data_IF_914975494297
#
_entry.id   IF_914975494297
#
_cell.length_a   1.000
_cell.length_b   1.000
_cell.length_c   1.000
_cell.angle_alpha   90.00
_cell.angle_beta   90.00
_cell.angle_gamma   90.00
#
_symmetry.space_group_name_H-M   'P 1'
#
loop_
_entity.id
_entity.type
_entity.pdbx_description
1 polymer ?
#
# COMPACT_ATOMS: atom_id res chain seq x y z
N UNK A 1 7.00 3.78 11.38
CA UNK A 1 7.18 5.10 11.17
C UNK A 1 7.11 6.18 9.88
N UNK A 2 6.23 6.66 9.24
CA UNK A 2 6.48 6.82 7.66
C UNK A 2 6.79 8.65 8.10
N UNK A 3 7.71 8.80 7.63
CA UNK A 3 8.16 10.72 7.24
C UNK A 3 7.14 11.44 7.19
N UNK A 4 7.06 12.09 7.84
CA UNK A 4 5.69 13.38 7.29
C UNK A 4 6.02 14.62 6.12
N UNK A 5 7.53 14.28 5.73
CA UNK A 5 7.49 14.84 4.43
C UNK A 5 7.35 13.91 3.15
N UNK A 6 6.83 12.90 3.82
CA UNK A 6 6.47 11.60 2.81
C UNK A 6 4.96 11.76 2.22
N UNK A 7 4.18 12.52 2.80
CA UNK A 7 3.12 12.52 2.85
C UNK A 7 2.59 14.19 2.24
N UNK A 8 3.36 14.79 2.47
CA UNK A 8 3.44 16.28 1.80
C UNK A 8 2.35 16.87 2.03
N UNK A 9 1.61 18.13 1.36
CA UNK A 9 0.77 19.17 2.02
C UNK A 9 -0.21 18.42 1.19
N UNK A 10 -0.55 16.96 1.09
CA UNK A 10 -1.77 16.90 0.65
C UNK A 10 -2.87 15.81 1.96
N UNK A 11 -2.73 16.10 2.93
CA UNK A 11 -3.24 15.71 4.06
C UNK A 11 -3.67 17.61 4.89
N UNK A 12 -4.66 17.94 4.58
CA UNK A 12 -5.50 19.17 4.99
C UNK A 12 -5.52 18.94 6.76
N UNK A 13 -4.38 17.63 7.76
CA UNK A 13 -4.25 18.16 8.77
C UNK A 13 -2.97 17.13 9.28
N UNK A 14 -2.06 17.59 9.79
CA UNK A 14 -0.69 17.36 9.84
C UNK A 14 -0.96 16.60 11.08
N UNK A 15 -0.70 15.02 10.81
CA UNK A 15 -0.72 14.14 12.19
C UNK A 15 -0.33 14.38 13.45
N UNK A 16 -0.92 15.22 14.28
CA UNK A 16 -0.21 16.28 15.26
C UNK A 16 0.44 14.92 16.84
N UNK A 17 0.44 13.80 16.41
CA UNK A 17 1.04 12.90 17.01
C UNK A 17 1.76 11.65 16.40
N UNK A 18 2.67 10.98 16.60
CA UNK A 18 3.40 10.39 15.85
C UNK A 18 2.54 8.85 15.28
N UNK A 19 1.85 8.65 14.42
CA UNK A 19 1.53 7.91 13.62
C UNK A 19 2.10 6.53 13.39
N UNK A 20 1.62 5.76 14.16
CA UNK A 20 2.06 4.26 13.69
C UNK A 20 1.40 3.46 12.62
N UNK A 21 0.32 3.77 12.28
CA UNK A 21 -0.30 2.61 11.46
C UNK A 21 -1.01 4.30 10.35
N UNK A 22 -1.41 3.57 8.92
CA UNK A 22 -2.13 4.39 8.26
C UNK A 22 -3.09 3.28 7.66
N UNK A 23 -3.87 3.84 7.15
CA UNK A 23 -5.03 3.12 6.04
C UNK A 23 -4.32 3.13 4.76
N UNK A 24 -4.41 1.59 4.43
CA UNK A 24 -3.64 1.31 2.92
C UNK A 24 -3.34 2.32 1.56
N UNK A 25 -5.33 2.65 1.75
CA UNK A 25 -5.68 3.46 0.49
C UNK A 25 -5.65 4.79 0.96
N UNK A 26 -5.35 5.46 1.85
CA UNK A 26 -5.18 6.89 1.86
C UNK A 26 -3.52 6.77 1.62
N UNK A 27 -2.39 6.04 1.79
CA UNK A 27 -1.00 6.22 1.58
C UNK A 27 -0.88 5.53 -0.08
N UNK A 28 -2.21 5.12 -0.84
CA UNK A 28 -1.84 4.86 -1.95
C UNK A 28 -2.00 6.34 -2.83
N UNK A 29 -3.37 7.10 -2.07
CA UNK A 29 -3.89 8.03 -2.84
C UNK A 29 -3.08 9.32 -2.65
N UNK A 30 -2.33 9.29 -1.68
CA UNK A 30 -1.18 10.17 -1.10
C UNK A 30 0.02 10.06 -2.05
N UNK A 31 0.92 9.06 -2.25
CA UNK A 31 1.67 8.47 -3.17
C UNK A 31 1.29 8.59 -4.65
N UNK A 32 -0.17 8.32 -5.09
CA UNK A 32 -0.72 8.59 -6.28
C UNK A 32 -0.61 10.47 -6.98
N UNK A 33 -1.02 10.73 -5.85
CA UNK A 33 -0.80 12.41 -6.15
C UNK A 33 0.31 13.62 -6.18
N UNK A 34 0.86 12.52 -5.13
CA UNK A 34 3.01 13.08 -5.82
C UNK A 34 3.40 12.68 -6.71
N UNK A 35 3.09 11.34 -7.27
CA UNK A 35 3.59 10.39 -8.56
C UNK A 35 2.88 11.50 -9.82
N UNK A 36 1.09 11.72 -9.58
CA UNK A 36 0.58 12.43 -10.69
C UNK A 36 1.00 14.08 -11.09
N UNK A 37 1.62 14.80 -9.77
CA UNK A 37 2.49 16.23 -9.63
C UNK A 37 3.77 16.06 -10.34
N UNK A 38 4.53 14.69 -10.59
CA UNK A 38 5.35 14.49 -11.68
C UNK A 38 4.93 13.64 -13.00
N UNK A 39 4.38 13.91 -13.51
CA UNK A 39 3.91 13.81 -14.81
C UNK A 39 3.87 12.23 -15.04
N UNK A 40 3.43 11.79 -13.83
CA UNK A 40 3.08 9.98 -13.92
C UNK A 40 1.51 9.76 -14.02
N UNK A 41 1.02 8.70 -15.21
CA UNK A 41 0.01 8.71 -15.66
C UNK A 41 -0.57 7.42 -14.87
N UNK A 42 -1.72 7.64 -14.79
CA UNK A 42 -2.32 6.37 -13.52
C UNK A 42 -3.37 6.02 -14.17
N UNK A 43 -3.56 4.19 -15.38
CA UNK A 43 -4.77 4.31 -15.69
C UNK A 43 -5.27 3.00 -14.70
N UNK A 44 -6.39 3.53 -13.71
CA UNK A 44 -7.67 2.89 -13.00
C UNK A 44 -8.23 1.54 -13.96
N UNK A 45 -8.83 0.64 -13.23
CA UNK A 45 -9.75 -0.36 -13.79
C UNK A 45 -9.24 -0.72 -15.40
N UNK A 46 -7.62 -0.90 -15.54
CA UNK A 46 -7.02 -1.04 -16.53
C UNK A 46 -7.17 -2.87 -16.39
N UNK A 47 -7.17 -3.60 -17.35
CA UNK A 47 -6.46 -4.78 -17.22
C UNK A 47 -5.38 -5.34 -18.25
N UNK A 48 -4.04 -5.79 -18.05
CA UNK A 48 -3.47 -6.32 -18.81
C UNK A 48 -3.54 -7.70 -19.21
N UNK A 49 -3.97 -7.71 -20.53
CA UNK A 49 -4.22 -9.46 -21.29
C UNK A 49 -2.73 -9.87 -21.10
N UNK A 50 -1.79 -9.06 -22.49
CA UNK A 50 -0.45 -9.19 -22.23
C UNK A 50 0.33 -8.24 -22.39
N UNK A 51 1.68 -8.98 -22.34
CA UNK A 51 3.28 -8.20 -22.17
C UNK A 51 3.84 -8.41 -22.83
N UNK A 52 4.30 -8.49 -23.97
CA UNK A 52 5.49 -8.28 -24.84
C UNK A 52 6.73 -7.45 -25.16
N UNK A 53 7.86 -7.47 -24.45
CA UNK A 53 8.47 -7.05 -24.23
C UNK A 53 8.60 -5.59 -24.08
N UNK A 54 8.33 -4.76 -25.17
CA UNK A 54 8.08 -3.30 -24.68
C UNK A 54 6.30 -2.87 -25.06
N UNK A 55 5.73 -3.63 -25.37
CA UNK A 55 3.97 -3.55 -25.81
C UNK A 55 3.40 -3.96 -24.92
N UNK A 56 2.26 -3.45 -24.48
CA UNK A 56 1.29 -3.85 -23.57
C UNK A 56 0.35 -3.96 -23.98
N UNK A 57 -0.81 -5.03 -24.24
CA UNK A 57 -2.04 -5.36 -24.86
C UNK A 57 -3.37 -5.18 -23.47
N UNK A 58 -3.59 -3.84 -23.95
CA UNK A 58 -4.75 -4.34 -22.72
C UNK A 58 -6.27 -4.11 -22.80
N UNK A 59 -7.19 -4.15 -21.42
CA UNK A 59 -8.55 -3.72 -21.68
C UNK A 59 -9.00 -2.93 -20.30
N UNK A 60 -9.40 -1.57 -20.56
CA UNK A 60 -9.96 -0.29 -19.46
C UNK A 60 -11.24 -0.31 -19.77
N UNK A 61 -11.52 0.40 -18.76
CA UNK A 61 -13.15 1.04 -18.26
C UNK A 61 -12.56 2.63 -18.00
N UNK A 62 -12.03 3.04 -19.36
CA UNK A 62 -11.80 4.31 -18.95
C UNK A 62 -11.23 5.23 -20.63
N UNK A 63 -10.74 6.44 -20.44
CA UNK A 63 -10.31 7.36 -21.70
C UNK A 63 -10.00 6.42 -22.67
N UNK A 64 -9.22 5.93 -22.78
CA UNK A 64 -8.38 4.64 -23.14
C UNK A 64 -8.84 3.46 -23.59
N UNK A 65 -10.39 3.19 -22.91
CA UNK A 65 -10.96 2.04 -23.87
C UNK A 65 -9.82 0.70 -23.48
N UNK A 66 -9.46 0.22 -24.82
CA UNK A 66 -9.22 -1.30 -25.25
C UNK A 66 -7.81 -0.65 -25.91
N UNK A 67 -6.96 -1.33 -26.50
CA UNK A 67 -5.63 -0.84 -26.94
C UNK A 67 -4.25 -1.74 -26.83
N UNK A 68 -3.45 -1.07 -27.02
CA UNK A 68 -1.93 -1.69 -27.17
C UNK A 68 -1.10 -0.17 -27.07
N UNK A 69 -0.31 -0.12 -25.63
CA UNK A 69 0.96 0.56 -25.67
C UNK A 69 1.86 0.63 -25.96
N UNK A 70 3.01 1.17 -27.04
CA UNK A 70 4.39 1.02 -26.66
C UNK A 70 5.03 1.73 -25.30
N UNK A 71 6.07 1.23 -24.69
CA UNK A 71 6.65 1.47 -23.82
C UNK A 71 8.44 0.99 -23.79
N UNK A 72 9.36 2.18 -23.76
CA UNK A 72 10.94 1.56 -23.72
C UNK A 72 11.08 0.82 -22.64
N UNK A 73 10.59 1.08 -21.76
CA UNK A 73 10.54 -0.25 -20.29
C UNK A 73 9.42 -0.59 -19.76
N UNK A 74 9.50 -1.77 -19.25
CA UNK A 74 8.43 -2.23 -18.76
C UNK A 74 8.62 -2.72 -17.31
N UNK A 75 7.94 -2.78 -15.88
CA UNK A 75 8.25 -3.32 -14.72
C UNK A 75 7.38 -3.20 -14.16
N UNK A 76 7.02 -4.74 -13.56
CA UNK A 76 6.40 -5.76 -13.42
C UNK A 76 6.61 -6.00 -11.86
N UNK A 77 5.34 -5.25 -10.76
CA UNK A 77 5.65 -5.78 -9.52
C UNK A 77 4.64 -7.19 -9.43
N UNK A 78 4.84 -8.49 -9.74
CA UNK A 78 4.30 -9.81 -9.20
C UNK A 78 4.63 -9.88 -7.90
N UNK A 79 3.20 -9.74 -6.89
CA UNK A 79 3.38 -10.14 -5.44
C UNK A 79 3.40 -11.49 -5.77
N UNK A 80 4.40 -12.25 -5.88
CA UNK A 80 4.54 -13.57 -4.71
C UNK A 80 4.68 -13.46 -3.75
N UNK A 81 3.10 -13.23 -3.34
CA UNK A 81 2.39 -13.04 -1.59
C UNK A 81 2.43 -14.38 -0.71
N UNK A 82 2.87 -14.31 -0.03
CA UNK A 82 2.93 -15.69 1.26
C UNK A 82 1.53 -15.75 1.48
N UNK A 83 1.41 -16.98 1.26
CA UNK A 83 -0.53 -17.67 1.58
C UNK A 83 -0.84 -17.49 3.06
N UNK A 84 -0.04 -16.52 3.89
CA UNK A 84 -0.53 -16.47 5.24
C UNK A 84 -1.25 -15.17 5.70
N UNK A 85 -2.44 -15.69 6.28
CA UNK A 85 -4.01 -14.64 6.74
C UNK A 85 -3.31 -14.44 7.95
N UNK A 86 -3.42 -12.68 8.03
CA UNK A 86 -3.41 -11.94 9.11
C UNK A 86 -5.20 -11.53 9.68
N UNK A 87 -5.46 -11.50 10.76
CA UNK A 87 -6.61 -10.94 11.46
C UNK A 87 -6.27 -9.49 11.73
N UNK A 88 -7.00 -8.38 11.35
CA UNK A 88 -7.54 -7.06 12.26
C UNK A 88 -9.05 -6.93 12.53
N UNK A 89 -8.10 -5.56 12.93
CA UNK A 89 -9.25 -4.71 13.74
C UNK A 89 -9.12 -3.54 13.83
N UNK A 90 -10.13 -2.77 14.22
CA UNK A 90 -9.70 -1.11 14.77
C UNK A 90 -10.46 -1.12 15.77
N UNK A 91 -10.01 -0.05 16.84
CA UNK A 91 -10.95 0.10 18.07
C UNK A 91 -10.54 1.28 18.75
N UNK A 92 -11.39 1.71 19.40
CA UNK A 92 -11.02 3.15 20.08
C UNK A 92 -10.71 2.52 21.74
N UNK A 93 -11.03 1.42 21.67
CA UNK A 93 -10.42 0.84 23.15
C UNK A 93 -8.90 0.42 23.35
N UNK A 94 -8.10 1.58 24.37
CA UNK A 94 -6.68 1.15 24.37
C UNK A 94 -6.71 -0.52 24.59
N UNK A 95 -7.67 -0.79 25.33
CA UNK A 95 -7.03 -2.62 26.22
C UNK A 95 -7.58 -3.21 24.70
N UNK A 96 -7.71 -3.67 23.82
CA UNK A 96 -7.82 -4.07 22.63
C UNK A 96 -6.75 -4.73 22.18
N UNK A 97 -5.66 -4.57 22.90
CA UNK A 97 -4.44 -5.33 22.49
C UNK A 97 -4.74 -7.28 23.40
N UNK A 98 -4.53 -8.23 22.75
CA UNK A 98 -4.30 -8.94 22.54
C UNK A 98 -2.79 -9.93 22.94
N UNK A 99 -2.72 -10.97 23.76
CA UNK A 99 -1.06 -11.80 23.69
C UNK A 99 -1.17 -12.45 22.08
N UNK A 100 0.33 -12.17 21.47
CA UNK A 100 0.59 -12.12 19.94
C UNK A 100 -0.06 -11.54 19.15
N UNK A 101 -0.29 -10.31 19.47
CA UNK A 101 -0.74 -9.04 18.80
C UNK A 101 0.20 -8.00 18.48
N UNK A 102 0.03 -7.09 17.54
CA UNK A 102 1.12 -5.87 17.52
C UNK A 102 -0.14 -5.17 17.47
N UNK A 103 0.11 -3.52 17.42
CA UNK A 103 -0.64 -2.22 17.46
C UNK A 103 -0.02 -1.08 16.71
N UNK A 104 -1.21 -0.45 16.18
CA UNK A 104 -0.27 0.87 15.94
C UNK A 104 -1.69 1.84 15.85
N UNK A 105 -1.18 3.09 16.52
CA UNK A 105 -2.22 4.38 16.67
C UNK A 105 -2.23 4.92 14.95
N UNK A 106 -3.60 5.07 14.53
CA UNK A 106 -3.90 6.10 13.20
C UNK A 106 -3.83 7.50 13.59
N UNK A 107 -3.71 7.71 12.75
CA UNK A 107 -3.56 10.03 12.79
C UNK A 107 -5.34 10.55 13.43
N UNK A 108 -6.12 9.63 13.18
CA UNK A 108 -7.15 10.31 13.58
C UNK A 108 -7.84 8.86 14.92
N UNK A 109 -6.51 8.81 15.91
CA UNK A 109 -6.65 8.47 17.10
C UNK A 109 -6.94 6.91 17.09
N UNK A 110 -7.50 6.45 16.31
CA UNK A 110 -8.05 5.11 16.36
C UNK A 110 -6.84 4.09 16.16
N UNK A 111 -7.09 2.59 17.59
CA UNK A 111 -5.83 1.99 17.72
C UNK A 111 -6.42 0.49 16.19
N UNK A 112 -5.27 0.79 15.53
CA UNK A 112 -5.11 -0.85 14.69
C UNK A 112 -4.53 -1.84 15.25
N UNK A 113 -4.98 -3.61 15.22
CA UNK A 113 -4.36 -4.73 16.09
C UNK A 113 -4.52 -4.99 14.59
N UNK A 114 -3.51 -6.15 14.94
CA UNK A 114 -3.25 -7.18 13.61
C UNK A 114 -2.50 -8.72 14.64
N UNK A 115 -3.09 -9.67 14.07
CA UNK A 115 -2.70 -11.24 15.16
C UNK A 115 -2.86 -12.12 13.67
N UNK A 116 -2.30 -13.23 14.11
CA UNK A 116 -1.96 -14.38 13.22
C UNK A 116 -3.30 -15.29 13.63
N UNK A 117 -3.94 -14.82 14.87
CA UNK A 117 -5.78 -15.71 15.43
C UNK A 117 -6.30 -14.58 15.25
N UNK A 118 -7.14 -15.56 14.92
CA UNK A 118 -8.88 -14.23 14.96
C UNK A 118 -8.64 -13.58 15.93
N UNK A 119 -9.24 -12.55 16.29
CA UNK A 119 -9.63 -11.44 17.14
C UNK A 119 -10.15 -11.68 18.23
N UNK A 120 -10.40 -11.74 19.58
CA UNK A 120 -11.69 -11.83 20.39
C UNK A 120 -12.65 -11.13 20.53
N UNK A 121 -13.83 -11.29 20.34
CA UNK A 121 -15.18 -10.77 20.40
C UNK A 121 -15.90 -10.46 21.32
N UNK A 122 -14.95 -10.42 22.20
CA UNK A 122 -15.56 -9.70 23.45
C UNK A 122 -15.04 -7.72 23.66
N UNK A 123 -14.27 -7.60 22.20
CA UNK A 123 -13.91 -6.03 22.12
C UNK A 123 -14.72 -5.80 21.33
N UNK A 124 -15.12 -4.22 21.65
CA UNK A 124 -15.76 -3.43 20.83
C UNK A 124 -15.11 -2.73 19.05
N UNK A 125 -15.17 -3.95 18.57
CA UNK A 125 -14.24 -3.51 16.88
C UNK A 125 -15.32 -2.83 16.48
N UNK A 126 -14.38 -1.47 15.66
CA UNK A 126 -15.31 -0.44 14.72
C UNK A 126 -15.45 -1.33 13.45
N UNK A 127 -14.12 -2.01 13.10
CA UNK A 127 -14.12 -2.61 11.85
C UNK A 127 -13.15 -4.18 11.88
N UNK A 128 -13.50 -4.85 11.50
CA UNK A 128 -12.70 -6.49 11.33
C UNK A 128 -12.28 -6.13 9.63
N UNK A 129 -10.91 -7.16 9.61
CA UNK A 129 -10.05 -7.00 8.15
C UNK A 129 -9.18 -8.21 8.39
N UNK A 130 -9.32 -8.75 7.07
CA UNK A 130 -8.00 -10.11 6.80
C UNK A 130 -7.17 -9.00 5.80
N UNK A 131 -6.27 -9.86 5.81
CA UNK A 131 -4.87 -9.52 5.13
C UNK A 131 -4.07 -10.56 4.34
N UNK A 132 -4.27 -11.20 3.58
CA UNK A 132 -3.46 -12.01 2.82
C UNK A 132 -2.22 -11.74 2.44
N UNK A 133 -0.83 -12.15 2.89
CA UNK A 133 0.21 -11.94 2.69
C UNK A 133 1.55 -11.95 3.54
N UNK A 134 2.47 -11.05 3.19
CA UNK A 134 3.68 -10.40 4.22
C UNK A 134 3.00 -9.92 5.94
N UNK A 135 3.93 -10.45 6.57
CA UNK A 135 3.38 -9.45 7.99
C UNK A 135 3.00 -8.21 7.49
N UNK A 136 2.10 -7.69 8.40
CA UNK A 136 1.72 -6.41 8.27
C UNK A 136 2.50 -5.24 9.22
N UNK A 137 2.65 -5.78 10.22
CA UNK A 137 4.37 -4.90 10.86
C UNK A 137 5.55 -4.72 10.14
N UNK A 138 5.44 -3.15 10.15
CA UNK A 138 6.61 -2.71 9.31
C UNK A 138 6.28 -2.94 7.64
N UNK A 139 5.10 -3.53 7.24
CA UNK A 139 5.09 -3.81 6.01
C UNK A 139 5.56 -2.57 4.55
N UNK A 140 4.75 -1.24 4.58
CA UNK A 140 5.21 0.06 4.33
C UNK A 140 6.35 0.31 4.18
N UNK A 141 7.26 0.11 4.93
CA UNK A 141 8.54 0.05 5.48
C UNK A 141 9.37 -0.46 4.45
N UNK A 142 9.09 -2.04 4.59
CA UNK A 142 9.78 -3.28 3.77
C UNK A 142 9.41 -3.12 1.86
N UNK A 143 7.71 -2.69 2.05
CA UNK A 143 7.34 -2.28 0.48
C UNK A 143 8.23 -1.18 -0.17
N UNK A 144 8.54 -0.26 0.47
CA UNK A 144 9.06 1.13 0.05
C UNK A 144 10.96 0.40 -0.09
N UNK A 145 11.50 0.13 0.91
CA UNK A 145 12.87 -0.49 0.60
C UNK A 145 13.11 -1.34 -0.72
N UNK A 146 12.31 -2.34 -0.78
CA UNK A 146 11.96 -3.08 -1.89
C UNK A 146 11.97 -2.17 -3.52
N UNK A 147 10.92 -1.04 -3.35
CA UNK A 147 10.72 -0.62 -4.38
C UNK A 147 12.06 0.40 -4.66
N UNK A 148 12.21 0.97 -4.04
CA UNK A 148 13.48 1.61 -3.99
C UNK A 148 14.71 0.96 -4.42
N UNK A 149 15.27 -0.43 -3.97
CA UNK A 149 16.02 -1.55 -4.50
C UNK A 149 15.85 -1.53 -5.73
N UNK A 150 14.43 -1.96 -6.29
CA UNK A 150 14.22 -2.08 -7.61
C UNK A 150 14.44 -1.02 -8.78
N UNK A 151 14.32 0.22 -8.27
CA UNK A 151 14.31 1.38 -8.59
C UNK A 151 15.75 1.61 -9.08
N UNK A 152 16.42 1.59 -8.14
CA UNK A 152 18.02 1.79 -8.21
C UNK A 152 18.92 0.15 -9.33
N UNK A 153 18.27 -0.89 -8.81
CA UNK A 153 18.73 -1.65 -9.80
C UNK A 153 18.47 -1.19 -11.37
N UNK A 154 17.42 -0.75 -11.59
CA UNK A 154 17.01 -0.99 -12.86
C UNK A 154 17.40 0.75 -13.56
N UNK A 155 17.54 1.73 -12.46
CA UNK A 155 18.72 2.24 -13.33
C UNK A 155 20.08 2.50 -13.54
N UNK A 156 20.46 1.56 -12.28
CA UNK A 156 22.03 0.94 -13.37
C UNK A 156 22.07 -0.01 -14.33
N UNK A 157 21.42 -0.79 -15.09
CA UNK A 157 20.98 -1.72 -16.19
C UNK A 157 20.86 -0.82 -17.47
N UNK A 158 20.45 0.52 -17.16
CA UNK A 158 19.94 1.10 -18.46
C UNK A 158 20.43 2.54 -18.63
N UNK A 159 21.42 2.87 -17.45
CA UNK A 159 22.14 4.15 -17.23
C UNK A 159 23.14 4.20 -18.35
N UNK A 160 22.91 3.68 -19.76
CA UNK A 160 24.29 3.78 -21.04
C UNK A 160 22.95 4.28 -22.23
#
# INVERSE_FOLDING_TARGET
IIDKNWLGSTFSQEPTVESTAIRHSWFCKAISISLANRNCFFHLRTKINKIKSTNIEFVGAGFLGSGNLMFDHIISSNNNTSSKTWFGGTTVDANGRTTNSFSGKRPDSIIEVWSEKELPSNINWLQLMQWKGTNPKNSIHSEIDIGMKRAYDFLQKNAY
#
